data_IF_438088765112
#
_entry.id   IF_438088765112
#
_cell.length_a   1.000
_cell.length_b   1.000
_cell.length_c   1.000
_cell.angle_alpha   90.00
_cell.angle_beta   90.00
_cell.angle_gamma   90.00
#
_symmetry.space_group_name_H-M   'P 1'
#
loop_
_entity.id
_entity.type
_entity.pdbx_description
1 polymer ?
#
# COMPACT_ATOMS: atom_id res chain seq x y z
N UNK A 1 -67.46 -16.72 -53.20
CA UNK A 1 -66.15 -17.77 -53.29
C UNK A 1 -65.52 -17.83 -51.74
N UNK A 2 -65.20 -19.21 -51.42
CA UNK A 2 -64.50 -19.27 -50.25
C UNK A 2 -63.26 -18.70 -49.90
N UNK A 3 -62.79 -18.19 -48.94
CA UNK A 3 -61.61 -17.49 -48.62
C UNK A 3 -60.68 -18.48 -47.27
N UNK A 4 -59.40 -18.13 -47.50
CA UNK A 4 -58.31 -19.06 -46.98
C UNK A 4 -58.54 -19.00 -45.77
N UNK A 5 -58.27 -18.97 -44.55
CA UNK A 5 -58.37 -18.98 -43.31
C UNK A 5 -57.18 -17.89 -42.95
N UNK A 6 -56.71 -16.72 -42.08
CA UNK A 6 -55.40 -15.98 -42.03
C UNK A 6 -55.12 -16.59 -40.37
N UNK A 7 -53.94 -17.14 -40.32
CA UNK A 7 -53.21 -17.71 -39.04
C UNK A 7 -51.81 -17.30 -38.81
N UNK A 8 -51.81 -17.05 -37.61
CA UNK A 8 -50.90 -15.83 -36.95
C UNK A 8 -50.06 -16.84 -35.50
N UNK A 9 -49.01 -16.91 -35.59
CA UNK A 9 -48.02 -17.89 -34.72
C UNK A 9 -47.47 -16.46 -33.78
N UNK A 10 -47.13 -16.65 -32.24
CA UNK A 10 -46.39 -16.03 -31.72
C UNK A 10 -44.84 -15.63 -31.83
N UNK A 11 -44.29 -14.53 -32.73
CA UNK A 11 -43.25 -14.55 -33.55
C UNK A 11 -42.54 -13.81 -32.02
N UNK A 12 -42.79 -14.09 -30.61
CA UNK A 12 -41.88 -13.51 -29.81
C UNK A 12 -41.02 -14.52 -29.30
N UNK A 13 -41.21 -15.73 -29.82
CA UNK A 13 -39.97 -16.85 -29.65
C UNK A 13 -39.02 -17.12 -30.60
N UNK A 14 -38.86 -16.30 -31.89
CA UNK A 14 -38.51 -16.96 -32.74
C UNK A 14 -36.66 -16.44 -31.91
N UNK A 15 -35.90 -17.26 -32.36
CA UNK A 15 -34.68 -17.24 -32.29
C UNK A 15 -34.30 -17.39 -30.81
N UNK A 16 -35.48 -17.79 -29.61
CA UNK A 16 -34.82 -17.89 -28.18
C UNK A 16 -34.50 -19.48 -28.35
N UNK A 17 -33.71 -19.86 -26.77
CA UNK A 17 -33.03 -21.26 -26.68
C UNK A 17 -33.91 -21.10 -25.00
N UNK A 18 -34.54 -22.63 -25.25
CA UNK A 18 -35.19 -22.98 -24.33
C UNK A 18 -33.91 -24.31 -23.49
N UNK A 19 -34.03 -24.16 -22.10
CA UNK A 19 -33.42 -25.74 -21.60
C UNK A 19 -34.57 -27.02 -22.07
N UNK A 20 -33.53 -28.19 -21.99
CA UNK A 20 -34.15 -29.70 -22.00
C UNK A 20 -34.76 -29.67 -21.29
N UNK A 21 -35.82 -30.43 -21.35
CA UNK A 21 -36.77 -30.42 -20.36
C UNK A 21 -38.15 -29.22 -19.73
N UNK A 22 -38.17 -28.29 -20.61
CA UNK A 22 -39.00 -26.84 -20.37
C UNK A 22 -39.67 -27.20 -21.34
N UNK A 23 -41.05 -26.65 -20.91
CA UNK A 23 -42.50 -26.53 -21.85
C UNK A 23 -42.37 -25.09 -22.35
N UNK A 24 -42.54 -25.23 -23.97
CA UNK A 24 -42.71 -24.06 -24.70
C UNK A 24 -44.06 -23.96 -24.71
N UNK A 25 -44.62 -22.38 -24.59
CA UNK A 25 -45.87 -22.37 -24.39
C UNK A 25 -45.96 -21.42 -26.45
N UNK A 26 -47.30 -21.83 -27.13
CA UNK A 26 -47.14 -20.92 -28.44
C UNK A 26 -48.64 -20.73 -28.64
N UNK A 27 -48.84 -19.35 -28.32
CA UNK A 27 -50.17 -18.72 -28.68
C UNK A 27 -49.93 -18.41 -30.27
N UNK A 28 -50.89 -19.28 -30.48
CA UNK A 28 -51.58 -19.32 -32.32
C UNK A 28 -53.16 -18.66 -32.25
N UNK A 29 -53.23 -17.96 -33.27
CA UNK A 29 -54.67 -17.35 -33.38
C UNK A 29 -55.17 -17.32 -34.83
N UNK A 30 -56.20 -17.69 -35.64
CA UNK A 30 -56.96 -18.20 -36.99
C UNK A 30 -58.16 -17.48 -37.07
N UNK A 31 -58.51 -16.85 -38.06
CA UNK A 31 -59.50 -16.49 -38.13
C UNK A 31 -59.86 -16.74 -39.88
N UNK A 32 -61.71 -17.08 -40.50
CA UNK A 32 -62.12 -16.76 -41.76
C UNK A 32 -62.93 -15.69 -41.67
N UNK A 33 -63.19 -14.88 -42.72
CA UNK A 33 -63.52 -13.57 -43.38
C UNK A 33 -64.73 -14.39 -43.60
N UNK A 34 -65.29 -15.23 -43.89
CA UNK A 34 -66.64 -15.48 -44.67
C UNK A 34 -67.12 -16.60 -43.74
N UNK A 35 -66.64 -17.49 -43.22
CA UNK A 35 -66.62 -18.90 -42.32
C UNK A 35 -66.10 -18.68 -40.82
N UNK A 36 -66.24 -20.31 -40.81
CA UNK A 36 -65.60 -20.48 -39.60
C UNK A 36 -64.37 -21.66 -39.47
N UNK A 37 -63.50 -21.75 -38.45
CA UNK A 37 -62.44 -22.69 -38.23
C UNK A 37 -62.94 -23.29 -37.75
N UNK A 38 -62.65 -24.61 -38.74
CA UNK A 38 -62.83 -25.83 -38.63
C UNK A 38 -61.58 -26.78 -37.63
N UNK A 39 -60.69 -26.62 -38.18
CA UNK A 39 -59.01 -27.25 -37.49
C UNK A 39 -58.06 -26.16 -37.75
N UNK A 40 -57.30 -26.33 -36.26
CA UNK A 40 -56.28 -25.19 -35.74
C UNK A 40 -54.90 -26.06 -35.71
N UNK A 41 -54.61 -26.64 -36.46
CA UNK A 41 -52.88 -27.66 -36.25
C UNK A 41 -51.60 -26.99 -36.09
N UNK A 42 -51.45 -27.51 -34.91
CA UNK A 42 -49.69 -26.99 -34.48
C UNK A 42 -48.35 -27.91 -35.26
N UNK A 43 -47.86 -27.37 -35.94
CA UNK A 43 -47.25 -28.15 -36.67
C UNK A 43 -45.07 -28.27 -36.05
N UNK A 44 -44.82 -29.25 -36.00
CA UNK A 44 -43.07 -28.79 -35.75
C UNK A 44 -42.13 -30.26 -36.41
N UNK A 45 -41.18 -29.51 -36.92
CA UNK A 45 -40.57 -30.10 -38.18
C UNK A 45 -41.13 -30.95 -39.09
N UNK A 46 -42.50 -30.23 -39.89
CA UNK A 46 -43.45 -30.78 -40.75
C UNK A 46 -44.19 -31.90 -40.25
N UNK A 47 -44.30 -32.34 -38.95
CA UNK A 47 -44.91 -33.04 -38.09
C UNK A 47 -46.50 -32.56 -37.08
N UNK A 48 -47.76 -32.95 -37.41
CA UNK A 48 -48.56 -32.16 -36.69
C UNK A 48 -48.57 -32.87 -35.50
N UNK A 49 -48.34 -32.16 -34.19
CA UNK A 49 -48.14 -32.25 -33.02
C UNK A 49 -49.44 -32.37 -32.30
N UNK A 50 -50.44 -31.55 -32.43
CA UNK A 50 -51.65 -31.12 -32.10
C UNK A 50 -52.63 -30.54 -32.80
N UNK A 51 -54.12 -30.56 -32.80
CA UNK A 51 -55.41 -30.19 -33.75
C UNK A 51 -56.15 -29.79 -32.46
N UNK A 52 -56.64 -28.34 -32.66
CA UNK A 52 -57.78 -28.07 -32.18
C UNK A 52 -58.86 -27.64 -33.09
N UNK A 53 -59.90 -27.35 -32.37
CA UNK A 53 -61.32 -26.40 -32.95
C UNK A 53 -61.51 -25.48 -33.16
N UNK A 54 -60.56 -25.21 -32.23
CA UNK A 54 -61.06 -23.37 -31.84
C UNK A 54 -60.14 -22.19 -32.56
N UNK A 55 -60.59 -20.76 -33.02
CA UNK A 55 -59.89 -19.99 -33.59
C UNK A 55 -58.43 -19.77 -33.07
N UNK A 56 -58.11 -19.70 -31.35
CA UNK A 56 -57.05 -19.15 -30.74
C UNK A 56 -56.88 -20.07 -29.88
N UNK A 57 -55.66 -20.29 -29.39
CA UNK A 57 -55.43 -21.19 -28.46
C UNK A 57 -53.61 -21.54 -28.14
N UNK A 58 -53.55 -22.01 -27.14
CA UNK A 58 -52.08 -21.52 -26.53
C UNK A 58 -51.71 -23.26 -26.56
N UNK A 59 -50.38 -23.71 -27.06
CA UNK A 59 -50.48 -25.07 -27.32
C UNK A 59 -48.82 -25.49 -26.66
N UNK A 60 -48.86 -26.34 -26.23
CA UNK A 60 -47.87 -27.09 -25.16
C UNK A 60 -46.88 -27.92 -25.37
N UNK A 61 -45.68 -27.42 -26.06
CA UNK A 61 -44.42 -28.48 -26.56
C UNK A 61 -43.82 -28.58 -25.26
N UNK A 62 -44.00 -29.81 -24.50
CA UNK A 62 -43.67 -30.61 -23.83
C UNK A 62 -42.01 -31.18 -23.84
N UNK A 63 -41.01 -31.28 -23.47
CA UNK A 63 -39.68 -32.42 -23.38
C UNK A 63 -39.29 -32.53 -24.88
N UNK A 64 -39.36 -31.46 -25.28
CA UNK A 64 -38.59 -31.39 -26.92
C UNK A 64 -36.99 -31.97 -26.16
N UNK A 65 -36.67 -32.89 -27.52
CA UNK A 65 -35.23 -33.01 -27.25
C UNK A 65 -34.11 -31.74 -27.42
N UNK A 66 -33.00 -32.50 -27.47
CA UNK A 66 -32.15 -31.51 -28.18
C UNK A 66 -32.14 -31.03 -29.03
N UNK A 67 -32.10 -29.58 -29.79
CA UNK A 67 -32.29 -29.59 -31.44
C UNK A 67 -32.72 -28.17 -31.73
N UNK A 68 -32.64 -28.09 -33.17
CA UNK A 68 -33.65 -27.10 -33.80
C UNK A 68 -34.91 -27.63 -34.11
N UNK A 69 -35.62 -26.60 -33.78
CA UNK A 69 -37.41 -26.77 -34.16
C UNK A 69 -37.81 -26.05 -35.23
N UNK A 70 -38.55 -26.26 -36.36
CA UNK A 70 -38.94 -25.35 -37.35
C UNK A 70 -40.67 -25.43 -36.87
N UNK A 71 -41.38 -24.09 -36.00
CA UNK A 71 -42.51 -24.54 -35.69
C UNK A 71 -43.22 -23.46 -36.77
N UNK A 72 -44.70 -23.80 -37.05
CA UNK A 72 -44.99 -22.99 -37.78
C UNK A 72 -47.13 -23.47 -37.66
N UNK A 73 -47.88 -23.15 -37.95
CA UNK A 73 -49.88 -23.55 -37.83
C UNK A 73 -50.74 -23.70 -38.38
N UNK A 74 -51.01 -24.23 -38.84
CA UNK A 74 -51.98 -24.12 -40.01
C UNK A 74 -53.56 -24.47 -39.81
N UNK A 75 -54.56 -23.68 -40.55
CA UNK A 75 -55.98 -23.58 -40.17
C UNK A 75 -56.70 -24.13 -41.32
N UNK A 76 -58.11 -25.05 -40.92
CA UNK A 76 -58.88 -25.47 -42.08
C UNK A 76 -60.12 -24.77 -42.03
N UNK A 77 -60.65 -23.71 -42.66
CA UNK A 77 -62.03 -23.52 -42.65
C UNK A 77 -63.07 -24.54 -42.73
N UNK A 78 -64.74 -24.45 -42.62
CA UNK A 78 -65.75 -25.23 -43.27
C UNK A 78 -65.97 -25.57 -44.12
N UNK A 79 -64.98 -24.88 -45.35
CA UNK A 79 -65.09 -25.23 -46.83
C UNK A 79 -63.87 -26.13 -47.01
N UNK A 80 -63.15 -26.25 -46.14
CA UNK A 80 -62.49 -27.44 -46.39
C UNK A 80 -60.63 -26.16 -47.27
N UNK A 81 -60.56 -25.42 -46.81
CA UNK A 81 -59.40 -24.75 -47.43
C UNK A 81 -58.36 -24.36 -46.39
N UNK A 82 -57.51 -24.68 -46.67
CA UNK A 82 -55.88 -24.41 -45.72
C UNK A 82 -55.48 -22.67 -45.60
N UNK A 83 -55.29 -22.54 -44.84
CA UNK A 83 -54.40 -21.39 -43.83
C UNK A 83 -52.86 -21.76 -43.25
N UNK A 84 -52.06 -21.27 -43.50
CA UNK A 84 -50.57 -21.58 -42.79
C UNK A 84 -49.79 -20.08 -43.06
N UNK A 85 -49.76 -19.99 -41.31
CA UNK A 85 -48.97 -18.85 -40.89
C UNK A 85 -47.47 -18.90 -41.28
N UNK A 86 -46.61 -17.92 -40.90
CA UNK A 86 -44.83 -18.09 -40.94
C UNK A 86 -44.48 -19.21 -40.09
N UNK A 87 -43.38 -19.37 -40.22
CA UNK A 87 -42.49 -20.72 -39.03
C UNK A 87 -41.70 -19.56 -38.60
N UNK A 88 -41.45 -20.13 -37.63
CA UNK A 88 -40.54 -20.20 -36.39
C UNK A 88 -39.56 -20.67 -36.49
N UNK A 89 -38.16 -20.42 -35.32
CA UNK A 89 -37.41 -21.40 -35.49
C UNK A 89 -37.02 -21.45 -33.54
N UNK A 90 -37.08 -22.46 -33.40
CA UNK A 90 -36.08 -22.07 -31.20
C UNK A 90 -35.25 -23.58 -31.41
N UNK A 91 -34.75 -23.30 -30.56
CA UNK A 91 -33.16 -24.17 -30.21
C UNK A 91 -33.77 -24.26 -28.43
N UNK A 92 -33.13 -26.00 -28.01
CA UNK A 92 -33.35 -26.45 -27.08
C UNK A 92 -32.08 -27.26 -26.67
N UNK A 93 -31.27 -26.52 -25.88
CA UNK A 93 -29.97 -26.26 -25.25
C UNK A 93 -29.70 -27.67 -24.06
N UNK A 94 -28.64 -27.82 -23.81
CA UNK A 94 -28.74 -28.85 -22.63
C UNK A 94 -28.70 -27.53 -21.29
N UNK A 95 -29.05 -28.05 -20.67
CA UNK A 95 -28.31 -27.57 -18.77
C UNK A 95 -27.53 -26.80 -18.54
N UNK A 96 -26.58 -25.59 -18.73
CA UNK A 96 -25.52 -25.36 -18.38
C UNK A 96 -25.08 -25.50 -16.98
N UNK A 97 -24.53 -26.57 -16.90
CA UNK A 97 -23.43 -27.09 -15.74
C UNK A 97 -22.26 -26.17 -15.40
N UNK A 98 -22.23 -25.23 -16.11
CA UNK A 98 -21.35 -24.21 -15.47
C UNK A 98 -21.61 -23.48 -13.86
N UNK A 99 -21.81 -24.08 -13.12
CA UNK A 99 -22.22 -23.65 -11.44
C UNK A 99 -20.73 -22.33 -11.06
N UNK A 100 -21.16 -20.94 -11.30
CA UNK A 100 -20.18 -20.39 -11.04
C UNK A 100 -20.04 -20.34 -9.39
N UNK A 101 -20.56 -20.90 -8.38
CA UNK A 101 -20.26 -21.79 -6.67
C UNK A 101 -19.14 -21.99 -6.71
N UNK A 102 -18.73 -23.45 -7.78
CA UNK A 102 -17.60 -23.86 -7.70
C UNK A 102 -16.67 -23.36 -8.00
N UNK A 103 -16.29 -22.07 -8.65
CA UNK A 103 -15.48 -21.10 -8.89
C UNK A 103 -15.17 -20.62 -7.89
N UNK A 104 -16.03 -19.76 -7.28
CA UNK A 104 -15.40 -19.27 -5.67
C UNK A 104 -15.12 -20.16 -4.42
N UNK A 105 -15.84 -21.37 -4.53
CA UNK A 105 -15.75 -22.14 -3.22
C UNK A 105 -14.50 -22.41 -3.67
N UNK A 106 -13.76 -23.05 -4.52
CA UNK A 106 -12.52 -23.32 -4.17
C UNK A 106 -11.28 -22.73 -4.75
N UNK A 107 -11.92 -20.88 -5.21
CA UNK A 107 -10.41 -20.10 -5.67
C UNK A 107 -9.79 -19.03 -4.45
N UNK A 108 -10.76 -18.98 -2.86
CA UNK A 108 -10.68 -18.48 -1.78
C UNK A 108 -9.83 -19.58 -1.07
N UNK A 109 -9.87 -20.89 -0.94
CA UNK A 109 -9.32 -21.40 0.12
C UNK A 109 -8.38 -22.08 -0.52
N UNK A 110 -8.18 -21.97 -1.96
CA UNK A 110 -6.44 -22.57 -2.78
C UNK A 110 -5.38 -21.06 -2.30
N UNK A 111 -6.13 -19.56 -2.67
CA UNK A 111 -5.36 -18.51 -2.18
C UNK A 111 -5.13 -18.44 -0.49
N UNK A 112 -5.55 -18.45 0.00
CA UNK A 112 -5.20 -18.45 1.56
C UNK A 112 -4.48 -19.35 1.86
N UNK A 113 -4.89 -20.79 1.55
CA UNK A 113 -3.80 -21.62 1.67
C UNK A 113 -2.16 -21.36 1.15
N UNK A 114 -2.11 -21.07 0.05
CA UNK A 114 -0.60 -20.17 -1.05
C UNK A 114 0.08 -19.09 0.28
N UNK A 115 -1.01 -17.85 0.00
CA UNK A 115 -0.45 -17.06 0.39
C UNK A 115 -0.24 -16.16 1.89
N UNK A 116 -0.65 -17.17 2.60
CA UNK A 116 -0.42 -17.11 4.10
C UNK A 116 0.93 -17.43 4.73
N UNK A 117 0.96 -19.22 4.16
CA UNK A 117 2.05 -19.31 4.54
C UNK A 117 3.69 -18.91 4.11
N UNK A 118 3.61 -18.81 2.93
CA UNK A 118 4.60 -18.50 1.89
C UNK A 118 4.47 -16.64 2.47
N UNK A 119 3.61 -15.87 2.79
CA UNK A 119 3.98 -14.66 3.51
C UNK A 119 4.75 -14.75 4.75
N UNK A 120 4.15 -15.64 5.60
CA UNK A 120 5.03 -15.68 6.61
C UNK A 120 6.72 -16.69 7.15
N UNK A 121 6.62 -17.56 5.95
CA UNK A 121 8.02 -17.64 5.50
C UNK A 121 8.66 -16.96 4.91
N UNK A 122 8.37 -16.21 4.42
CA UNK A 122 9.21 -14.76 4.14
C UNK A 122 9.56 -13.65 4.66
N UNK A 123 8.51 -13.71 5.61
CA UNK A 123 8.96 -12.58 6.40
C UNK A 123 9.53 -13.01 7.86
N UNK A 124 8.76 -14.06 8.38
CA UNK A 124 10.10 -14.21 9.76
C UNK A 124 10.84 -15.62 9.82
N UNK A 125 11.15 -16.58 8.88
CA UNK A 125 12.38 -17.50 8.34
C UNK A 125 13.39 -16.68 7.68
N UNK A 126 13.02 -15.61 6.67
CA UNK A 126 14.02 -14.89 5.79
C UNK A 126 14.51 -13.91 6.02
N UNK A 127 13.32 -13.03 5.83
CA UNK A 127 13.59 -11.16 6.27
C UNK A 127 14.32 -11.15 7.77
N UNK A 128 13.39 -11.85 8.54
CA UNK A 128 14.08 -11.15 9.93
C UNK A 128 15.17 -12.08 10.24
N UNK A 129 15.43 -13.01 10.10
CA UNK A 129 17.05 -13.20 10.53
C UNK A 129 18.08 -13.15 9.52
N UNK A 130 17.69 -12.42 8.20
CA UNK A 130 18.88 -12.11 7.37
C UNK A 130 19.02 -10.43 7.60
N UNK A 131 17.83 -9.75 7.95
CA UNK A 131 17.91 -8.45 9.08
C UNK A 131 19.09 -8.12 10.02
N UNK A 132 18.59 -9.67 10.82
CA UNK A 132 19.41 -9.89 12.47
C UNK A 132 20.69 -9.88 11.87
N UNK A 133 21.46 -10.64 11.24
CA UNK A 133 22.29 -11.27 10.97
C UNK A 133 23.12 -9.71 10.06
N UNK A 134 22.63 -8.92 9.51
CA UNK A 134 23.09 -7.71 8.95
C UNK A 134 23.93 -6.73 9.86
N UNK A 135 22.42 -6.85 11.13
CA UNK A 135 22.77 -5.40 12.19
C UNK A 135 23.64 -6.31 13.17
N UNK A 136 23.55 -7.59 13.39
CA UNK A 136 24.56 -8.22 14.54
C UNK A 136 25.85 -8.56 14.47
N UNK A 137 25.68 -9.06 12.65
CA UNK A 137 27.25 -9.60 12.60
C UNK A 137 28.43 -8.70 11.61
N UNK A 138 27.57 -7.50 11.01
CA UNK A 138 28.12 -6.85 10.31
C UNK A 138 28.17 -5.42 10.16
N UNK A 139 26.55 -4.51 10.91
CA UNK A 139 26.76 -3.20 11.31
C UNK A 139 27.32 -2.78 12.87
N UNK A 140 27.15 -3.90 13.60
CA UNK A 140 27.77 -3.41 15.21
C UNK A 140 29.19 -3.69 15.05
N UNK A 141 29.74 -5.00 14.28
CA UNK A 141 31.21 -4.90 14.77
C UNK A 141 31.82 -3.70 14.01
N UNK A 142 31.63 -3.69 12.83
CA UNK A 142 32.48 -2.41 12.01
C UNK A 142 31.82 -1.12 12.91
N UNK A 143 30.67 -0.72 13.47
CA UNK A 143 30.70 0.48 14.34
C UNK A 143 31.45 0.84 15.36
N UNK A 144 31.88 -0.57 16.22
CA UNK A 144 32.46 -0.84 17.59
C UNK A 144 34.22 -0.91 16.38
N UNK A 145 34.72 -1.11 15.87
CA UNK A 145 36.21 -1.62 15.31
C UNK A 145 35.89 -0.04 14.57
N UNK A 146 35.69 0.73 14.25
CA UNK A 146 35.63 2.10 13.80
C UNK A 146 36.09 3.08 14.68
N UNK A 147 34.87 2.99 15.92
CA UNK A 147 34.68 4.08 16.98
C UNK A 147 35.72 3.32 17.63
N UNK A 148 36.70 2.47 18.18
CA UNK A 148 37.67 2.27 18.65
C UNK A 148 39.06 2.73 18.02
N UNK A 149 38.94 2.55 16.71
CA UNK A 149 40.20 3.17 15.90
C UNK A 149 40.16 4.30 15.76
N UNK A 150 39.17 5.04 15.86
CA UNK A 150 38.84 6.66 16.12
C UNK A 150 39.72 7.18 17.43
N UNK A 151 39.12 6.07 18.31
CA UNK A 151 39.56 6.72 19.86
C UNK A 151 41.19 6.57 20.10
N UNK A 152 41.57 5.71 19.32
CA UNK A 152 43.08 5.55 19.76
C UNK A 152 43.77 6.01 18.51
N UNK A 153 43.56 6.23 17.76
CA UNK A 153 44.57 6.68 16.81
C UNK A 153 44.35 8.58 16.64
N UNK A 154 43.18 9.00 16.92
CA UNK A 154 42.76 10.38 16.52
C UNK A 154 42.40 10.64 17.96
N UNK A 155 41.70 10.51 18.88
CA UNK A 155 40.70 11.45 19.74
C UNK A 155 42.00 11.08 20.96
N UNK A 156 42.83 10.22 21.36
CA UNK A 156 43.76 9.97 22.59
C UNK A 156 45.04 10.80 22.34
N UNK A 157 45.59 10.29 21.11
CA UNK A 157 46.52 11.11 20.79
C UNK A 157 46.47 12.76 20.27
N UNK A 158 45.21 13.14 19.92
CA UNK A 158 45.24 14.49 19.62
C UNK A 158 44.96 14.82 21.35
N UNK A 159 44.19 14.48 21.91
CA UNK A 159 43.94 14.67 23.44
C UNK A 159 45.48 15.39 24.08
N UNK A 160 46.29 13.96 24.33
CA UNK A 160 47.58 14.20 24.88
C UNK A 160 48.11 14.98 24.49
N UNK A 161 48.47 15.57 22.68
CA UNK A 161 49.43 16.01 22.39
C UNK A 161 48.88 18.13 22.95
N UNK A 162 47.43 17.99 22.59
CA UNK A 162 46.83 19.57 22.96
C UNK A 162 47.64 19.91 24.72
N UNK A 163 46.86 18.87 25.54
CA UNK A 163 47.31 18.81 26.84
C UNK A 163 48.77 18.84 27.31
N UNK A 164 49.98 18.64 26.40
CA UNK A 164 51.29 18.66 26.54
C UNK A 164 51.64 19.67 26.61
N UNK A 165 51.18 20.28 25.03
CA UNK A 165 51.57 21.54 24.40
C UNK A 165 50.74 23.12 25.41
N UNK A 166 50.14 22.69 25.51
CA UNK A 166 49.42 23.73 26.62
C UNK A 166 50.06 23.60 28.45
N UNK A 167 50.29 22.54 28.92
CA UNK A 167 50.95 22.24 30.22
C UNK A 167 51.96 22.93 29.76
N UNK A 168 53.19 23.14 28.40
CA UNK A 168 54.12 22.86 28.00
C UNK A 168 54.17 24.66 28.72
N UNK A 169 53.28 25.07 27.55
CA UNK A 169 53.39 27.01 27.76
C UNK A 169 52.96 27.86 28.97
N UNK A 170 52.13 26.91 29.43
CA UNK A 170 51.54 27.71 30.85
C UNK A 170 52.57 27.46 31.82
N UNK A 171 52.83 26.50 32.13
CA UNK A 171 53.77 25.54 32.88
C UNK A 171 55.32 26.46 32.67
N UNK A 172 55.70 26.53 31.61
CA UNK A 172 57.53 26.88 31.03
C UNK A 172 57.04 28.23 31.03
N UNK A 173 56.74 28.92 29.65
CA UNK A 173 56.85 30.58 29.01
C UNK A 173 56.27 31.28 30.01
N UNK A 174 54.69 30.58 30.54
CA UNK A 174 54.14 31.50 31.08
C UNK A 174 54.07 31.84 32.39
N UNK A 175 54.41 31.16 33.06
CA UNK A 175 54.97 30.69 34.86
C UNK A 175 56.37 31.20 34.48
N UNK A 176 57.23 31.50 33.89
CA UNK A 176 58.56 31.75 33.93
C UNK A 176 58.50 33.32 33.66
N UNK A 177 57.83 33.79 32.26
CA UNK A 177 58.17 35.27 31.94
C UNK A 177 57.16 35.88 33.38
N UNK A 178 56.07 35.53 33.79
CA UNK A 178 55.43 36.02 35.02
C UNK A 178 56.62 36.14 36.50
N UNK A 179 56.95 34.94 36.79
CA UNK A 179 57.66 35.08 37.97
C UNK A 179 58.82 36.18 38.13
N UNK A 180 59.80 36.08 36.21
CA UNK A 180 60.81 37.29 36.21
C UNK A 180 60.47 38.25 36.39
N UNK A 181 59.23 38.61 35.90
CA UNK A 181 58.57 40.24 35.43
C UNK A 181 58.46 40.31 36.98
N UNK A 182 57.65 39.67 37.39
CA UNK A 182 57.36 39.86 39.00
C UNK A 182 58.65 40.54 39.69
N UNK A 183 59.44 39.31 39.99
CA UNK A 183 60.43 39.72 40.21
C UNK A 183 60.92 40.87 40.20
N UNK A 184 61.60 41.25 39.26
CA UNK A 184 62.31 42.22 38.73
C UNK A 184 61.69 43.47 39.12
N UNK A 185 60.39 43.94 39.07
CA UNK A 185 59.20 44.63 39.25
C UNK A 185 59.39 45.15 40.99
N UNK A 186 59.61 43.53 42.25
CA UNK A 186 59.44 43.92 43.09
C UNK A 186 61.07 44.70 43.50
N UNK A 187 62.34 43.55 43.39
CA UNK A 187 63.44 43.75 43.19
C UNK A 187 64.14 45.41 42.85
N UNK A 188 63.85 45.71 42.11
CA UNK A 188 63.99 47.17 41.65
C UNK A 188 62.69 48.13 41.85
N UNK A 189 62.13 48.21 41.17
CA UNK A 189 60.79 49.29 41.50
C UNK A 189 60.70 49.27 42.40
N UNK A 190 60.08 48.00 43.41
CA UNK A 190 58.99 48.70 44.45
C UNK A 190 60.12 48.92 45.63
N UNK A 191 61.21 47.78 45.82
CA UNK A 191 62.55 47.80 46.85
C UNK A 191 62.86 49.43 46.74
N UNK A 192 63.37 50.37 45.33
CA UNK A 192 63.83 51.48 45.38
C UNK A 192 63.07 52.74 45.70
N UNK A 193 61.50 52.54 45.40
CA UNK A 193 60.37 53.45 45.94
C UNK A 193 60.91 53.81 47.46
N UNK A 194 60.63 52.18 48.67
CA UNK A 194 60.99 52.07 49.42
C UNK A 194 62.07 52.59 50.25
N UNK A 195 63.04 52.58 49.48
CA UNK A 195 64.20 52.99 50.07
C UNK A 195 64.42 54.22 49.81
N UNK A 196 64.31 54.79 48.81
CA UNK A 196 64.30 56.15 48.68
C UNK A 196 63.21 57.03 49.77
N UNK A 197 62.33 56.53 50.00
CA UNK A 197 61.04 57.06 50.40
C UNK A 197 61.02 56.88 52.16
N UNK A 198 62.09 55.82 52.84
CA UNK A 198 62.51 55.24 53.93
C UNK A 198 64.17 56.51 53.89
N UNK A 199 64.11 56.67 53.26
CA UNK A 199 65.81 57.40 53.74
C UNK A 199 65.72 59.04 53.56
N UNK A 200 64.33 59.33 52.58
CA UNK A 200 64.00 61.32 52.33
C UNK A 200 62.89 61.37 53.86
N UNK A 201 62.36 60.84 54.22
CA UNK A 201 60.42 61.14 54.83
C UNK A 201 61.39 60.52 56.47
N UNK A 202 62.07 59.37 56.90
CA UNK A 202 62.44 58.87 57.73
C UNK A 202 64.12 59.46 58.48
N UNK A 203 64.95 58.56 57.23
CA UNK A 203 66.46 58.62 57.75
C UNK A 203 66.57 60.27 58.02
N UNK A 204 66.63 61.12 56.85
CA UNK A 204 67.36 62.14 56.99
C UNK A 204 66.53 63.14 57.86
N UNK A 205 65.39 63.45 57.99
CA UNK A 205 64.48 64.26 59.23
C UNK A 205 65.10 63.61 60.89
N UNK A 206 64.97 62.38 60.64
CA UNK A 206 65.60 61.55 62.16
C UNK A 206 66.97 62.10 62.29
N UNK A 207 68.02 61.90 61.55
CA UNK A 207 69.39 62.14 61.61
C UNK A 207 69.52 63.83 61.87
N UNK A 208 68.47 64.56 61.15
CA UNK A 208 68.86 66.53 61.22
C UNK A 208 68.38 66.80 63.07
N UNK A 209 67.21 65.81 63.16
CA UNK A 209 66.71 65.84 65.07
C UNK A 209 67.62 65.61 65.75
N UNK A 210 68.45 64.61 65.35
CA UNK A 210 69.29 63.86 66.63
C UNK A 210 70.76 64.59 66.32
N UNK A 211 70.98 64.93 65.41
CA UNK A 211 71.91 65.99 64.99
C UNK A 211 71.79 67.56 65.98
N UNK A 212 70.88 67.92 65.42
CA UNK A 212 70.34 68.90 66.67
C UNK A 212 70.03 69.67 67.67
N UNK A 213 69.63 68.34 68.28
CA UNK A 213 69.34 67.59 69.72
C UNK A 213 71.10 67.99 70.73
N UNK A 214 71.59 66.87 70.11
CA UNK A 214 73.21 66.65 70.28
C UNK A 214 73.43 67.64 70.58
N UNK A 215 73.77 68.94 69.07
CA UNK A 215 74.90 69.72 69.15
C UNK A 215 73.66 70.64 70.55
N UNK A 216 72.66 70.71 70.88
CA UNK A 216 72.22 71.80 71.62
C UNK A 216 72.70 71.48 72.97
N UNK A 217 72.58 69.67 73.46
CA UNK A 217 73.57 69.36 74.82
C UNK A 217 74.88 69.66 74.91
N UNK A 218 75.54 69.59 74.03
CA UNK A 218 76.79 69.93 73.77
C UNK A 218 77.22 70.96 74.42
N UNK A 219 76.13 72.49 74.08
CA UNK A 219 76.22 73.57 73.83
C UNK A 219 76.07 74.64 75.29
N UNK A 220 75.64 73.68 76.27
CA UNK A 220 75.10 73.40 77.75
C UNK A 220 76.18 73.66 78.70
#
# INVERSE_FOLDING_TARGET
QNQKPLVSIDLSLEGKSFKYGETVTMAVNSSDSDGVIDQLNLVVNDIVVETVTVSSYAFELKSLPLGVYKIYAKALDDDGEEGISRTITIYVDPESVFDPDISESISKPISDLISIPLSTIISDDISTPVSTIISDVISMPISESISGVISDIVSTPLSNAVSDVVSSVISGDISQNVSEVVSNIISVDVSGVISSTISEIVSMPVSDLISKEVSQLLSR
#
